data_IF_245051761740
#
_entry.id   IF_245051761740
#
_cell.length_a   1.000
_cell.length_b   1.000
_cell.length_c   1.000
_cell.angle_alpha   90.00
_cell.angle_beta   90.00
_cell.angle_gamma   90.00
#
_symmetry.space_group_name_H-M   'P 1'
#
loop_
_entity.id
_entity.type
_entity.pdbx_description
1 polymer ?
#
# COMPACT_ATOMS: atom_id res chain seq x y z
N UNK A 1 4.45 -13.93 -26.30
CA UNK A 1 3.47 -13.15 -24.99
C UNK A 1 2.19 -13.65 -24.72
N UNK A 2 1.47 -13.80 -23.85
CA UNK A 2 0.49 -13.97 -23.35
C UNK A 2 -0.38 -12.86 -22.78
N UNK A 3 -1.49 -12.40 -23.16
CA UNK A 3 -2.24 -11.48 -22.84
C UNK A 3 -3.63 -12.09 -21.67
N UNK A 4 -2.87 -11.30 -20.72
CA UNK A 4 -3.44 -11.49 -19.68
C UNK A 4 -5.14 -11.06 -19.16
N UNK A 5 -6.13 -11.22 -20.06
CA UNK A 5 -7.64 -10.39 -20.37
C UNK A 5 -8.07 -9.81 -19.13
N UNK A 6 -8.02 -10.49 -17.97
CA UNK A 6 -8.13 -10.02 -16.68
C UNK A 6 -8.33 -8.60 -15.91
N UNK A 7 -6.94 -8.43 -16.67
CA UNK A 7 -6.28 -7.58 -15.99
C UNK A 7 -6.54 -6.03 -17.39
N UNK A 8 -6.65 -6.19 -18.40
CA UNK A 8 -7.36 -5.75 -19.34
C UNK A 8 -8.65 -5.05 -19.06
N UNK A 9 -9.89 -5.90 -18.54
CA UNK A 9 -11.31 -5.44 -18.41
C UNK A 9 -11.03 -4.87 -17.08
N UNK A 10 -10.07 -5.34 -16.86
CA UNK A 10 -10.41 -4.43 -14.50
C UNK A 10 -9.79 -2.92 -15.06
N UNK A 11 -8.39 -3.04 -15.78
CA UNK A 11 -8.06 -1.48 -15.71
C UNK A 11 -9.30 -0.88 -16.77
N UNK A 12 -9.83 -1.19 -18.04
CA UNK A 12 -10.87 -0.85 -18.26
C UNK A 12 -11.85 -0.36 -18.33
N UNK A 13 -12.62 -1.03 -17.55
CA UNK A 13 -13.90 -0.66 -16.53
C UNK A 13 -13.70 0.29 -15.26
N UNK A 14 -12.69 0.27 -14.72
CA UNK A 14 -12.23 1.39 -13.43
C UNK A 14 -11.74 2.95 -14.55
N UNK A 15 -11.86 2.51 -15.62
CA UNK A 15 -11.09 4.13 -16.40
C UNK A 15 -12.89 4.43 -16.88
N UNK A 16 -13.51 3.57 -17.13
CA UNK A 16 -15.15 3.91 -17.92
C UNK A 16 -16.12 4.58 -16.17
N UNK A 17 -15.85 4.02 -15.01
CA UNK A 17 -16.10 4.18 -13.94
C UNK A 17 -15.70 5.63 -13.67
N UNK A 18 -14.44 6.08 -14.05
CA UNK A 18 -13.60 6.97 -13.57
C UNK A 18 -14.60 8.48 -14.35
N UNK A 19 -14.90 7.91 -15.94
CA UNK A 19 -15.19 9.19 -16.67
C UNK A 19 -16.39 9.15 -15.96
N UNK A 20 -17.47 8.49 -15.78
CA UNK A 20 -19.09 8.47 -15.28
C UNK A 20 -19.13 9.34 -13.84
N UNK A 21 -17.90 9.28 -12.77
CA UNK A 21 -17.58 9.46 -11.42
C UNK A 21 -17.34 11.02 -11.75
N UNK A 22 -16.59 11.65 -12.54
CA UNK A 22 -16.15 12.72 -13.23
C UNK A 22 -17.42 13.46 -13.77
N UNK A 23 -18.70 12.97 -14.81
CA UNK A 23 -20.04 13.52 -14.87
C UNK A 23 -20.68 13.60 -13.51
N UNK A 24 -20.50 12.66 -12.14
CA UNK A 24 -21.77 12.81 -11.18
C UNK A 24 -21.03 14.15 -10.64
N UNK A 25 -20.02 14.64 -10.41
CA UNK A 25 -18.79 15.73 -9.74
C UNK A 25 -19.63 17.29 -9.91
N UNK A 26 -20.14 16.92 -11.48
CA UNK A 26 -20.41 18.31 -12.00
C UNK A 26 -22.23 18.31 -11.61
N UNK A 27 -23.19 17.25 -11.99
CA UNK A 27 -24.15 17.60 -12.03
C UNK A 27 -25.22 17.22 -10.32
N UNK A 28 -24.79 16.36 -9.93
CA UNK A 28 -25.64 15.39 -8.69
C UNK A 28 -25.05 15.41 -7.84
N UNK A 29 -23.55 15.81 -6.99
CA UNK A 29 -22.90 15.02 -5.81
C UNK A 29 -23.16 16.35 -4.94
N UNK A 30 -23.02 16.40 -3.43
CA UNK A 30 -23.17 16.96 -2.63
C UNK A 30 -21.67 17.29 -2.33
N UNK A 31 -21.74 18.41 -2.05
CA UNK A 31 -19.53 18.75 -1.57
C UNK A 31 -19.16 17.58 -0.76
N UNK A 32 -19.67 17.70 0.48
CA UNK A 32 -19.57 16.61 1.16
C UNK A 32 -18.30 15.73 0.82
N UNK A 33 -19.39 14.58 -0.55
CA UNK A 33 -18.77 13.79 -0.50
C UNK A 33 -17.51 14.27 -1.83
N UNK A 34 -17.38 15.06 -2.49
CA UNK A 34 -16.48 15.67 -3.28
C UNK A 34 -15.43 15.64 -2.04
N UNK A 35 -15.49 16.32 -1.05
CA UNK A 35 -14.40 16.71 -0.52
C UNK A 35 -13.88 15.09 0.70
N UNK A 36 -14.66 14.54 0.78
CA UNK A 36 -14.30 13.09 1.39
C UNK A 36 -13.63 12.14 0.00
N UNK A 37 -13.86 12.57 -1.31
CA UNK A 37 -13.40 11.98 -2.32
C UNK A 37 -11.90 12.51 -2.32
N UNK A 38 -11.99 13.70 -1.99
CA UNK A 38 -10.67 14.76 -2.22
C UNK A 38 -9.85 14.43 -1.39
N UNK A 39 -9.68 13.72 0.21
CA UNK A 39 -8.99 13.75 1.06
C UNK A 39 -8.65 12.10 1.04
N UNK A 40 -9.56 11.63 0.59
CA UNK A 40 -9.32 10.11 0.37
C UNK A 40 -8.45 9.78 -0.57
N UNK A 41 -8.54 10.41 -1.73
CA UNK A 41 -7.17 11.01 -2.39
C UNK A 41 -5.84 11.05 -2.02
N UNK A 42 -5.64 12.31 -1.33
CA UNK A 42 -4.15 12.35 -0.72
C UNK A 42 -3.84 11.54 -0.18
N UNK A 43 -4.78 11.18 0.95
CA UNK A 43 -4.44 10.09 2.12
C UNK A 43 -3.72 8.67 1.63
N UNK A 44 -4.65 8.55 0.04
CA UNK A 44 -3.66 7.59 -0.61
C UNK A 44 -2.55 7.40 -1.26
N UNK A 45 -1.93 9.00 -1.95
CA UNK A 45 -1.34 9.27 -2.68
C UNK A 45 0.14 8.87 -1.74
N UNK A 46 -0.52 9.77 -0.49
CA UNK A 46 0.51 9.54 1.05
C UNK A 46 0.95 8.48 1.06
N UNK A 47 0.11 7.60 1.17
CA UNK A 47 0.42 6.10 1.27
C UNK A 47 1.14 5.32 0.44
N UNK A 48 1.30 5.95 -1.19
CA UNK A 48 1.96 5.20 -1.93
C UNK A 48 3.63 6.09 -1.75
N UNK A 49 3.48 7.70 -1.64
CA UNK A 49 4.95 8.64 -2.01
C UNK A 49 5.55 8.02 -0.35
N UNK A 50 4.85 8.03 0.75
CA UNK A 50 5.92 7.79 2.21
C UNK A 50 5.65 6.23 2.19
N UNK A 51 4.85 5.56 2.32
CA UNK A 51 4.98 3.98 1.98
C UNK A 51 5.32 3.54 0.98
N UNK A 52 5.19 3.13 -0.18
CA UNK A 52 5.78 2.12 -0.83
C UNK A 52 7.05 2.72 -1.36
N UNK A 53 7.08 3.67 -1.67
CA UNK A 53 8.38 4.55 -2.41
C UNK A 53 9.87 4.77 -1.29
N UNK A 54 9.15 5.47 -0.29
CA UNK A 54 10.23 5.98 0.41
C UNK A 54 10.89 5.65 1.97
N UNK A 55 9.16 4.79 2.29
CA UNK A 55 9.55 4.12 3.87
C UNK A 55 10.22 2.33 3.00
N UNK A 56 9.33 1.54 2.18
CA UNK A 56 9.86 0.45 1.69
C UNK A 56 11.05 -0.13 0.55
N UNK A 57 10.81 0.86 -0.35
CA UNK A 57 11.80 1.21 -1.34
C UNK A 57 13.19 1.62 -1.41
N UNK A 58 13.10 2.47 -0.40
CA UNK A 58 14.23 3.69 -0.65
C UNK A 58 14.96 3.59 0.84
N UNK A 59 14.05 2.83 2.02
CA UNK A 59 14.65 2.93 2.97
C UNK A 59 14.95 4.27 3.86
N UNK A 60 14.80 5.22 3.22
CA UNK A 60 14.58 6.79 3.73
C UNK A 60 14.60 6.77 5.25
N UNK A 61 13.86 6.29 6.13
CA UNK A 61 13.89 6.56 7.22
C UNK A 61 12.82 5.24 8.35
N UNK A 62 13.64 5.27 9.57
CA UNK A 62 13.32 4.02 10.30
C UNK A 62 12.19 4.38 10.75
N UNK A 63 10.66 4.37 10.21
CA UNK A 63 9.31 4.24 11.19
C UNK A 63 9.18 3.43 12.46
N UNK A 64 8.91 3.55 13.32
CA UNK A 64 8.28 2.96 14.53
C UNK A 64 6.47 2.09 14.06
N UNK A 65 6.49 0.74 14.48
CA UNK A 65 5.35 -0.19 14.05
C UNK A 65 4.32 0.65 14.17
N UNK A 66 3.28 1.77 14.81
CA UNK A 66 1.62 2.04 14.43
C UNK A 66 2.18 3.22 13.08
N UNK A 67 2.87 3.54 13.00
CA UNK A 67 3.26 4.30 11.38
C UNK A 67 3.44 3.34 10.31
N UNK A 68 4.25 2.15 10.54
CA UNK A 68 4.17 1.42 9.65
C UNK A 68 2.55 1.02 9.34
N UNK A 69 1.93 0.60 10.30
CA UNK A 69 0.44 0.05 10.12
C UNK A 69 -0.05 1.02 9.12
N UNK A 70 -0.18 2.22 9.99
CA UNK A 70 -1.05 3.38 8.85
C UNK A 70 -0.53 3.44 7.66
N UNK A 71 0.74 3.71 7.48
CA UNK A 71 1.06 3.41 6.13
C UNK A 71 0.57 2.40 5.05
N UNK A 72 0.76 1.31 6.10
CA UNK A 72 -0.04 -0.11 4.83
C UNK A 72 -1.86 0.01 4.78
N UNK A 73 -2.34 0.87 5.74
CA UNK A 73 -3.60 0.86 5.55
C UNK A 73 -3.93 1.77 4.43
N UNK A 74 -3.02 3.01 4.52
CA UNK A 74 -3.41 3.84 3.56
C UNK A 74 -2.71 3.41 2.04
N UNK A 75 -1.92 2.89 2.14
CA UNK A 75 -1.56 2.32 0.85
C UNK A 75 -2.43 0.80 -0.08
N UNK A 76 -3.35 0.26 0.76
CA UNK A 76 -4.03 -0.37 0.57
C UNK A 76 -5.21 0.37 0.25
N UNK A 77 -5.61 1.20 0.64
CA UNK A 77 -6.37 2.06 0.30
C UNK A 77 -6.40 2.36 -1.58
N UNK A 78 -4.98 2.86 -1.70
CA UNK A 78 -4.68 3.12 -3.31
C UNK A 78 -4.49 2.03 -3.80
N UNK A 79 -5.24 0.82 -3.78
CA UNK A 79 -5.12 -0.44 -4.24
C UNK A 79 -3.84 -0.94 -5.06
N UNK A 80 -2.79 -0.19 -4.66
CA UNK A 80 -1.13 -0.76 -5.53
C UNK A 80 -0.17 -1.53 -4.41
N UNK A 81 -1.28 -2.61 -3.89
CA UNK A 81 -0.08 -3.04 -2.31
C UNK A 81 0.33 -4.40 -3.10
N UNK A 82 2.35 -4.57 -2.72
CA UNK A 82 2.97 -5.75 -3.14
C UNK A 82 3.24 -6.61 -1.79
N UNK A 83 2.99 -7.59 -2.45
CA UNK A 83 3.24 -8.34 -1.02
C UNK A 83 4.46 -8.23 -0.37
N UNK A 84 5.20 -8.27 -1.51
CA UNK A 84 7.21 -7.52 -0.72
C UNK A 84 6.65 -6.47 0.77
N UNK A 85 5.59 -5.38 0.73
CA UNK A 85 5.87 -4.70 1.51
C UNK A 85 5.03 -4.87 2.65
N UNK A 86 4.46 -5.60 2.27
CA UNK A 86 3.64 -6.26 3.44
C UNK A 86 4.39 -7.39 4.15
N UNK A 87 5.21 -8.27 3.50
CA UNK A 87 6.56 -9.00 4.71
C UNK A 87 7.16 -8.07 4.74
N UNK A 88 7.66 -6.88 4.39
CA UNK A 88 8.99 -5.99 4.95
C UNK A 88 8.17 -5.30 6.25
N UNK A 89 6.94 -5.11 6.46
CA UNK A 89 6.25 -4.48 7.95
C UNK A 89 6.30 -5.42 8.66
N UNK A 90 6.05 -6.93 8.39
CA UNK A 90 6.25 -7.83 9.37
C UNK A 90 7.21 -8.25 9.90
N UNK A 91 8.44 -8.28 8.66
CA UNK A 91 9.88 -9.11 8.97
C UNK A 91 10.46 -8.06 9.71
N UNK A 92 10.25 -6.80 10.01
CA UNK A 92 10.81 -5.77 10.42
C UNK A 92 10.34 -5.54 12.00
N UNK A 93 9.39 -6.06 12.31
CA UNK A 93 8.84 -6.33 13.76
C UNK A 93 9.43 -7.02 13.84
N UNK A 94 9.54 -8.63 13.47
CA UNK A 94 10.37 -9.32 13.86
C UNK A 94 11.91 -8.90 13.98
N UNK A 95 12.63 -7.95 14.02
CA UNK A 95 13.71 -7.83 13.90
C UNK A 95 14.30 -7.95 15.38
N UNK A 96 13.43 -7.61 16.36
CA UNK A 96 13.68 -7.82 17.56
C UNK A 96 13.72 -9.39 17.95
N UNK A 97 12.34 -9.71 17.41
CA UNK A 97 12.49 -11.52 17.62
C UNK A 97 12.82 -12.52 16.72
N UNK A 98 13.61 -12.05 15.77
CA UNK A 98 14.60 -13.10 14.76
C UNK A 98 15.82 -12.61 15.26
N UNK A 99 16.55 -11.53 16.10
CA UNK A 99 17.60 -11.26 16.83
C UNK A 99 17.76 -12.36 17.90
N UNK A 100 16.41 -12.08 18.68
CA UNK A 100 16.32 -13.05 19.48
C UNK A 100 16.32 -14.82 19.47
N UNK A 101 15.42 -15.21 18.35
CA UNK A 101 14.95 -16.43 17.74
C UNK A 101 16.18 -17.06 17.05
N UNK A 102 17.33 -16.29 16.40
CA UNK A 102 18.64 -16.79 15.91
C UNK A 102 19.51 -16.73 17.18
N UNK A 103 19.45 -15.61 18.39
CA UNK A 103 20.37 -16.07 19.32
C UNK A 103 20.11 -17.17 20.10
N UNK A 104 18.64 -17.43 20.64
CA UNK A 104 17.96 -18.65 20.83
C UNK A 104 18.02 -20.13 20.11
N UNK A 105 18.44 -19.75 18.64
CA UNK A 105 18.27 -21.07 18.31
C UNK A 105 19.43 -21.79 17.28
N UNK A 106 20.40 -20.36 17.10
CA UNK A 106 21.95 -20.96 17.01
C UNK A 106 21.66 -20.89 15.08
N UNK A 107 20.77 -20.44 14.36
CA UNK A 107 20.70 -21.17 13.25
C UNK A 107 20.82 -19.81 11.96
N UNK A 108 21.81 -20.25 11.58
CA UNK A 108 21.84 -18.29 10.33
C UNK A 108 21.03 -17.96 9.79
N UNK A 109 20.36 -17.04 9.41
CA UNK A 109 19.43 -16.35 8.67
C UNK A 109 18.75 -16.83 7.27
N UNK A 110 19.91 -17.51 6.33
CA UNK A 110 19.16 -18.13 5.42
C UNK A 110 18.87 -19.32 5.39
N UNK A 111 18.30 -19.69 6.36
CA UNK A 111 17.33 -21.15 7.02
C UNK A 111 16.04 -20.92 6.88
N UNK A 112 15.73 -19.19 6.80
CA UNK A 112 14.22 -19.25 7.04
C UNK A 112 13.82 -18.10 5.83
N UNK A 113 14.19 -18.13 4.56
CA UNK A 113 14.11 -17.27 3.67
C UNK A 113 14.09 -18.67 2.54
#
# INVERSE_FOLDING_TARGET
MEIVWRNVILMGSLHLVSIYGFYLIFFSVQWKTVLAAYILYTLSGIGITAGSHRLWSHRSYKAKLPYRIMMMILQTMAFQVSKKHVLQSFVVEKGILVEQVVTISGKPWNSYV
#
